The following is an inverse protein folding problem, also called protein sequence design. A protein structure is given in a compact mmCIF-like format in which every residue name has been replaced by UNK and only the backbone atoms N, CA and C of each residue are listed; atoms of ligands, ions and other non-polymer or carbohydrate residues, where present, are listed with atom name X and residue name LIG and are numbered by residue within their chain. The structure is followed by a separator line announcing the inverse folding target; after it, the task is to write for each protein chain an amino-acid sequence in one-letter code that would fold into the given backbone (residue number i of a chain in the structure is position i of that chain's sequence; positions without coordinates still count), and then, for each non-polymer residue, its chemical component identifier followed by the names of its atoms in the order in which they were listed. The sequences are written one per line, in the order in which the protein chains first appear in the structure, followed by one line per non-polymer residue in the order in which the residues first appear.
data_IF_657396442133
#
_entry.id   IF_657396442133
#
_cell.length_a   1.000
_cell.length_b   1.000
_cell.length_c   1.000
_cell.angle_alpha   90.00
_cell.angle_beta   90.00
_cell.angle_gamma   90.00
#
_symmetry.space_group_name_H-M   'P 1'
#
loop_
_entity.id
_entity.type
_entity.pdbx_description
1 polymer ?
#
# COMPACT_ATOMS: atom_id res chain seq x y z
N UNK A 1 -11.19 -11.92 -12.10
CA UNK A 1 -12.05 -11.46 -11.00
C UNK A 1 -12.31 -10.23 -10.58
N UNK A 2 -12.95 -9.83 -9.69
CA UNK A 2 -13.35 -8.50 -9.75
C UNK A 2 -13.79 -7.96 -8.13
N UNK A 3 -13.04 -6.96 -7.66
CA UNK A 3 -13.16 -6.09 -6.43
C UNK A 3 -14.22 -5.03 -6.80
N UNK A 4 -15.49 -5.11 -5.93
CA UNK A 4 -16.51 -4.36 -6.10
C UNK A 4 -15.83 -2.56 -4.82
N UNK A 5 -16.25 -1.80 -5.26
CA UNK A 5 -15.85 -0.40 -4.34
C UNK A 5 -16.47 -0.79 -2.86
N UNK A 6 -17.28 -1.65 -2.92
CA UNK A 6 -18.02 -1.58 -1.15
C UNK A 6 -17.17 -3.21 -0.69
N UNK A 7 -16.21 -3.81 -1.46
CA UNK A 7 -15.68 -4.82 -0.99
C UNK A 7 -14.44 -3.74 -0.06
N UNK A 8 -13.88 -3.28 -1.49
CA UNK A 8 -12.88 -2.60 -1.10
C UNK A 8 -13.01 -1.94 0.27
N UNK A 9 -13.58 -0.71 0.55
CA UNK A 9 -14.40 0.05 1.62
C UNK A 9 -14.45 -0.50 2.86
N UNK A 10 -14.57 -2.02 2.81
CA UNK A 10 -14.56 -2.54 4.37
C UNK A 10 -13.29 -3.48 4.25
N UNK A 11 -12.68 -3.72 3.27
CA UNK A 11 -11.53 -4.70 3.67
C UNK A 11 -10.52 -4.11 4.69
N UNK A 12 -9.92 -4.62 5.42
CA UNK A 12 -8.97 -4.36 6.88
C UNK A 12 -7.87 -3.62 6.05
N UNK A 13 -7.41 -2.18 6.50
CA UNK A 13 -6.76 -1.49 5.83
C UNK A 13 -4.94 -1.98 7.14
N UNK A 14 -3.96 -2.20 6.46
CA UNK A 14 -2.58 -2.78 7.51
C UNK A 14 -2.01 -1.22 7.66
N UNK A 15 -1.91 -1.03 9.16
CA UNK A 15 -0.86 -0.25 9.24
C UNK A 15 0.22 -0.16 8.88
N UNK A 16 1.52 0.61 8.01
CA UNK A 16 2.96 0.11 7.76
C UNK A 16 3.36 1.36 7.87
N UNK A 17 4.86 1.27 8.19
CA UNK A 17 5.96 2.04 8.68
C UNK A 17 7.03 1.71 8.35
N UNK A 18 7.64 2.77 7.21
CA UNK A 18 8.79 2.61 6.39
C UNK A 18 9.42 2.31 7.42
N UNK A 19 10.90 0.98 7.80
CA UNK A 19 11.40 0.72 7.91
C UNK A 19 12.67 2.25 8.59
N UNK A 20 13.29 2.52 7.44
CA UNK A 20 14.05 4.01 7.16
C UNK A 20 13.68 5.15 7.31
N UNK A 21 12.27 5.76 7.81
CA UNK A 21 11.78 6.74 7.87
C UNK A 21 10.25 6.58 9.14
N UNK A 22 10.59 6.45 10.35
CA UNK A 22 9.31 6.56 11.30
C UNK A 22 8.46 7.67 10.98
N UNK A 23 8.68 8.73 10.17
CA UNK A 23 7.15 9.60 9.64
C UNK A 23 6.25 9.06 8.33
N UNK A 24 7.29 8.07 7.97
CA UNK A 24 6.74 7.81 6.62
C UNK A 24 5.19 6.19 7.00
N UNK A 25 4.43 6.89 7.32
CA UNK A 25 3.30 5.54 7.94
C UNK A 25 2.07 6.35 6.99
N UNK A 26 1.50 4.99 6.87
CA UNK A 26 0.72 4.85 5.86
C UNK A 26 -0.53 3.73 6.33
N UNK A 27 -1.66 3.67 5.85
CA UNK A 27 -2.52 2.15 6.20
C UNK A 27 -2.78 1.89 4.48
N UNK A 28 -2.18 0.61 4.56
CA UNK A 28 -2.23 -0.48 3.18
C UNK A 28 -3.17 -1.36 2.81
N UNK A 29 -4.05 -1.17 2.08
CA UNK A 29 -4.84 -2.29 1.66
C UNK A 29 -4.43 -3.18 0.43
N UNK A 30 -4.05 -4.29 0.05
CA UNK A 30 -3.31 -4.93 -0.89
C UNK A 30 -4.10 -5.03 -2.16
N UNK A 31 -4.61 -4.97 -2.89
CA UNK A 31 -5.97 -5.18 -3.92
C UNK A 31 -4.98 -6.38 -5.12
N UNK A 32 -4.25 -6.02 -5.18
CA UNK A 32 -3.13 -7.09 -5.71
C UNK A 32 -3.16 -8.72 -4.97
N UNK A 33 -2.48 -8.56 -3.64
CA UNK A 33 -2.97 -9.63 -3.31
C UNK A 33 -4.07 -10.59 -2.88
N UNK A 34 -4.89 -9.84 -2.83
CA UNK A 34 -6.49 -9.88 -2.22
C UNK A 34 -6.77 -11.02 -3.60
N UNK A 35 -6.54 -10.49 -4.76
CA UNK A 35 -7.00 -11.16 -6.41
C UNK A 35 -6.13 -12.17 -6.79
N UNK A 36 -4.84 -12.65 -5.82
CA UNK A 36 -3.58 -13.27 -6.36
C UNK A 36 -2.48 -12.48 -7.25
N UNK A 37 -2.33 -12.28 -7.43
CA UNK A 37 -1.38 -11.29 -7.85
C UNK A 37 -0.16 -11.92 -7.62
N UNK A 38 1.08 -11.98 -7.94
CA UNK A 38 2.59 -12.24 -7.50
C UNK A 38 3.26 -11.31 -8.21
N UNK A 39 3.25 -11.40 -9.02
CA UNK A 39 4.71 -10.32 -10.13
C UNK A 39 4.14 -8.48 -9.94
N UNK A 40 3.00 -8.56 -9.22
CA UNK A 40 2.60 -6.48 -8.99
C UNK A 40 1.86 -6.84 -8.04
N UNK A 41 2.35 -5.32 -7.40
CA UNK A 41 1.99 -4.63 -6.23
C UNK A 41 0.74 -4.15 -6.65
N UNK A 42 -0.41 -4.24 -6.54
CA UNK A 42 -1.62 -2.87 -6.56
C UNK A 42 -1.78 -2.52 -5.05
N UNK A 43 -1.77 -1.62 -4.68
CA UNK A 43 -1.93 -0.86 -3.34
C UNK A 43 -3.15 0.13 -3.32
N UNK A 44 -3.84 0.25 -2.51
CA UNK A 44 -4.79 1.56 -2.17
C UNK A 44 -4.06 2.27 -1.48
N UNK A 45 -3.64 3.04 -0.78
CA UNK A 45 -3.18 3.47 0.08
C UNK A 45 -4.07 4.64 0.66
N UNK A 46 -3.79 5.71 2.61
CA UNK A 46 -4.40 6.13 2.71
C UNK A 46 -2.87 6.53 3.64
N UNK A 47 -3.27 8.13 3.44
CA UNK A 47 -1.62 8.60 4.06
C UNK A 47 -2.04 10.07 5.17
N UNK A 48 -2.63 9.74 6.20
CA UNK A 48 -2.91 11.16 7.41
C UNK A 48 -2.01 12.53 6.92
N UNK A 49 -2.86 13.58 7.51
CA UNK A 49 -2.15 14.78 6.82
C UNK A 49 -0.83 14.73 8.15
N UNK A 50 0.70 15.25 7.22
CA UNK A 50 1.82 15.40 7.81
C UNK A 50 2.54 14.27 7.84
N UNK A 51 1.73 13.13 7.51
CA UNK A 51 3.05 11.60 7.83
C UNK A 51 3.37 11.84 5.82
N UNK A 52 4.22 11.07 5.84
CA UNK A 52 4.72 10.82 4.28
C UNK A 52 4.36 9.28 3.97
N UNK A 53 4.39 8.95 2.84
CA UNK A 53 4.08 7.75 2.33
C UNK A 53 5.12 7.07 2.29
N UNK A 54 6.24 7.32 2.17
CA UNK A 54 7.35 5.98 2.18
C UNK A 54 8.81 6.94 2.28
N UNK A 55 10.23 6.39 2.30
CA UNK A 55 11.83 7.28 2.51
C UNK A 55 11.84 8.50 1.46
N UNK A 56 12.43 9.00 0.94
CA UNK A 56 13.09 9.35 -0.47
C UNK A 56 13.74 8.13 -0.98
N UNK A 57 13.70 7.57 -1.93
CA UNK A 57 14.27 6.44 -2.86
C UNK A 57 14.03 6.32 -4.33
N UNK A 58 14.83 6.07 -5.18
CA UNK A 58 14.70 5.25 -6.07
C UNK A 58 14.73 4.34 -6.16
N UNK A 59 14.11 3.84 -7.69
CA UNK A 59 14.24 1.89 -7.98
C UNK A 59 15.50 2.59 -8.86
N UNK A 60 16.58 1.26 -8.66
CA UNK A 60 17.68 1.20 -10.19
C UNK A 60 17.66 -0.33 -10.69
N UNK A 61 16.72 -1.08 -10.29
CA UNK A 61 16.78 -2.21 -11.22
C UNK A 61 15.56 -2.90 -10.56
N UNK A 62 14.57 -2.97 -11.30
CA UNK A 62 13.31 -3.96 -10.87
C UNK A 62 12.62 -5.20 -11.42
N UNK A 63 13.04 -6.52 -10.91
CA UNK A 63 12.77 -7.43 -11.86
C UNK A 63 11.69 -7.78 -11.39
#
# INVERSE_FOLDING_TARGET
MYLAAEKIAVMEGVRRVHSLNPSAIRTNKSLGDEVGLKNLGIHLISVAPGDKSTEFHVHRYEE
#
